data_IF_575270794809
#
_entry.id   IF_575270794809
#
_cell.length_a   1.000
_cell.length_b   1.000
_cell.length_c   1.000
_cell.angle_alpha   90.00
_cell.angle_beta   90.00
_cell.angle_gamma   90.00
#
_symmetry.space_group_name_H-M   'P 1'
#
loop_
_entity.id
_entity.type
_entity.pdbx_description
1 polymer ?
#
# COMPACT_ATOMS: atom_id res chain seq x y z
N UNK A 1 10.90 15.84 13.68
CA UNK A 1 9.75 15.52 13.16
C UNK A 1 9.50 16.74 11.91
N UNK A 2 9.50 15.65 10.70
CA UNK A 2 8.74 16.86 9.77
C UNK A 2 7.32 16.93 10.10
N UNK A 3 6.69 18.54 9.83
CA UNK A 3 6.30 18.82 9.90
C UNK A 3 5.02 18.18 8.93
N UNK A 4 3.19 18.24 9.38
CA UNK A 4 2.49 17.84 8.28
C UNK A 4 2.21 18.70 6.96
N UNK A 5 2.99 20.74 7.17
CA UNK A 5 3.20 21.13 6.50
C UNK A 5 3.95 20.60 5.29
N UNK A 6 4.98 20.24 5.57
CA UNK A 6 6.38 19.90 4.80
C UNK A 6 5.99 19.14 3.83
N UNK A 7 5.23 17.82 4.61
CA UNK A 7 4.97 16.93 3.86
C UNK A 7 3.69 17.16 2.58
N UNK A 8 2.76 18.19 3.08
CA UNK A 8 1.70 18.59 1.79
C UNK A 8 2.65 19.02 0.99
N UNK A 9 3.41 20.05 1.42
CA UNK A 9 4.20 20.79 0.51
C UNK A 9 5.13 19.84 -0.61
N UNK A 10 5.84 19.24 -0.40
CA UNK A 10 6.01 17.93 -0.64
C UNK A 10 5.79 17.27 -2.05
N UNK A 11 4.22 16.91 -1.78
CA UNK A 11 3.26 16.40 -2.03
C UNK A 11 3.13 17.30 -3.47
N UNK A 12 2.83 18.60 -3.45
CA UNK A 12 2.34 19.27 -3.56
C UNK A 12 3.25 19.49 -4.85
N UNK A 13 4.74 19.66 -4.54
CA UNK A 13 5.90 20.09 -5.51
C UNK A 13 5.90 18.54 -6.39
N UNK A 14 5.74 17.74 -5.83
CA UNK A 14 6.02 16.22 -6.89
C UNK A 14 5.07 15.83 -7.93
N UNK A 15 3.63 16.29 -7.02
CA UNK A 15 2.52 16.51 -8.38
C UNK A 15 2.86 17.51 -9.42
N UNK A 16 3.12 18.62 -9.15
CA UNK A 16 3.51 19.34 -10.30
C UNK A 16 4.26 18.88 -11.02
N UNK A 17 5.57 18.52 -10.49
CA UNK A 17 6.72 17.58 -11.31
C UNK A 17 6.30 16.04 -12.14
N UNK A 18 4.97 15.54 -11.20
CA UNK A 18 4.61 14.45 -11.92
C UNK A 18 3.67 15.01 -13.00
N UNK A 19 2.97 16.18 -13.07
CA UNK A 19 1.94 16.28 -13.60
C UNK A 19 2.48 16.74 -15.37
N UNK A 20 3.39 17.83 -14.62
CA UNK A 20 4.27 18.34 -16.10
C UNK A 20 5.04 17.31 -17.02
N UNK A 21 5.80 15.98 -15.89
CA UNK A 21 6.38 15.21 -16.60
C UNK A 21 5.29 14.49 -17.56
N UNK A 22 4.01 14.21 -17.30
CA UNK A 22 2.98 13.23 -18.04
C UNK A 22 2.30 13.75 -18.73
N UNK A 23 2.11 15.64 -18.93
CA UNK A 23 1.78 16.43 -20.15
C UNK A 23 3.20 16.46 -21.10
N UNK A 24 4.42 15.99 -20.81
CA UNK A 24 5.66 16.13 -21.74
C UNK A 24 5.47 15.08 -22.20
N UNK A 25 4.92 14.33 -21.77
CA UNK A 25 5.16 12.53 -21.97
C UNK A 25 4.32 12.55 -23.20
N UNK A 26 2.71 13.27 -22.95
CA UNK A 26 1.73 12.97 -23.97
C UNK A 26 1.70 13.63 -25.37
N UNK A 27 2.43 15.32 -24.81
CA UNK A 27 2.94 16.05 -25.71
C UNK A 27 3.75 15.75 -26.46
N UNK A 28 4.85 14.94 -26.31
CA UNK A 28 6.08 14.22 -26.74
C UNK A 28 5.43 12.98 -27.68
N UNK A 29 4.42 12.17 -27.00
CA UNK A 29 3.97 10.73 -27.96
C UNK A 29 3.35 11.56 -29.17
N UNK A 30 3.07 13.05 -29.64
CA UNK A 30 2.51 13.09 -30.86
C UNK A 30 3.39 13.58 -31.09
N UNK A 31 4.81 14.12 -30.83
CA UNK A 31 5.63 14.09 -31.51
C UNK A 31 7.21 12.98 -31.95
N UNK A 32 6.80 11.95 -31.56
CA UNK A 32 7.58 10.88 -31.61
C UNK A 32 7.42 9.51 -32.87
N UNK A 33 6.55 9.87 -33.70
CA UNK A 33 7.02 9.94 -34.86
C UNK A 33 8.58 9.75 -35.73
N UNK A 34 9.10 10.75 -34.84
CA UNK A 34 10.59 11.05 -35.12
C UNK A 34 11.70 10.58 -34.36
N UNK A 35 12.14 9.39 -33.64
CA UNK A 35 13.03 8.55 -33.01
C UNK A 35 14.03 8.85 -32.37
N UNK A 36 13.12 9.60 -31.11
CA UNK A 36 13.94 10.51 -29.89
C UNK A 36 13.87 9.22 -29.03
N UNK A 37 15.12 8.79 -27.84
CA UNK A 37 14.24 7.99 -27.26
C UNK A 37 13.82 8.12 -26.01
N UNK A 38 12.55 7.46 -25.22
CA UNK A 38 11.67 7.37 -24.55
C UNK A 38 11.67 8.41 -23.38
N UNK A 39 10.45 9.25 -23.74
CA UNK A 39 10.22 10.98 -22.68
C UNK A 39 9.20 9.89 -21.97
N UNK A 40 9.21 8.99 -20.91
CA UNK A 40 8.47 8.63 -20.43
C UNK A 40 8.53 9.72 -19.02
N UNK A 41 7.57 9.94 -17.88
CA UNK A 41 7.40 10.73 -16.64
C UNK A 41 8.75 9.92 -16.09
N UNK A 42 9.68 10.31 -15.29
CA UNK A 42 10.64 9.12 -15.00
C UNK A 42 9.92 8.29 -13.32
N UNK A 43 10.06 7.27 -14.25
CA UNK A 43 9.36 6.24 -13.69
C UNK A 43 10.03 6.52 -11.79
N UNK A 44 11.04 6.66 -11.42
CA UNK A 44 11.31 7.20 -10.14
C UNK A 44 10.82 8.53 -9.37
N UNK A 45 10.50 9.33 -10.35
CA UNK A 45 9.81 10.57 -9.75
C UNK A 45 7.92 9.95 -9.81
N UNK A 46 7.62 9.25 -10.57
CA UNK A 46 6.46 8.60 -10.07
C UNK A 46 6.54 7.41 -9.00
N UNK A 47 6.82 6.79 -8.38
CA UNK A 47 7.98 5.88 -6.98
C UNK A 47 7.18 7.12 -6.11
N UNK A 48 9.02 8.54 -6.25
CA UNK A 48 8.78 8.73 -5.17
C UNK A 48 7.36 9.81 -4.56
N UNK A 49 6.62 10.22 -5.73
CA UNK A 49 5.02 10.81 -5.53
C UNK A 49 4.12 9.52 -4.76
N UNK A 50 3.77 8.29 -4.84
CA UNK A 50 3.70 7.40 -4.58
C UNK A 50 3.78 7.10 -3.10
N UNK A 51 5.35 6.96 -2.95
CA UNK A 51 5.78 7.17 -1.55
C UNK A 51 5.16 8.19 -0.67
N UNK A 52 5.12 9.13 -0.90
CA UNK A 52 4.95 10.36 -0.41
C UNK A 52 3.39 10.55 0.21
N UNK A 53 2.76 9.91 -1.41
CA UNK A 53 1.19 10.53 -0.61
C UNK A 53 0.81 8.75 0.17
N UNK A 54 1.87 7.69 0.25
CA UNK A 54 1.51 6.53 1.16
C UNK A 54 1.43 7.11 2.62
N UNK A 55 2.48 8.22 2.94
CA UNK A 55 2.71 9.16 3.98
C UNK A 55 1.59 9.82 4.37
N UNK A 56 0.98 10.23 3.58
CA UNK A 56 -0.37 11.50 3.83
C UNK A 56 -1.29 10.16 4.86
N UNK A 57 -1.98 11.55 5.60
CA UNK A 57 -3.20 10.88 6.14
C UNK A 57 -4.93 10.48 5.69
N UNK A 58 -4.80 11.13 4.48
CA UNK A 58 -5.99 10.79 3.46
C UNK A 58 -6.09 9.76 2.74
N UNK A 59 -7.17 8.91 3.05
CA UNK A 59 -7.78 8.17 2.32
C UNK A 59 -7.61 7.61 1.00
N UNK A 60 -7.68 9.62 0.04
CA UNK A 60 -8.07 9.80 -1.22
C UNK A 60 -6.27 9.31 -1.51
N UNK A 61 -5.31 9.68 -0.84
CA UNK A 61 -3.67 9.75 -1.18
C UNK A 61 -3.33 8.00 -1.31
N UNK A 62 -3.87 7.20 0.00
CA UNK A 62 -3.16 6.04 -0.04
C UNK A 62 -4.46 5.53 -1.26
N UNK A 63 -5.05 5.17 -1.53
CA UNK A 63 -5.86 4.78 -3.00
C UNK A 63 -4.81 4.80 -4.13
N UNK A 64 -4.40 6.79 -4.32
CA UNK A 64 -4.22 7.08 -5.30
C UNK A 64 -2.57 6.09 -5.74
N UNK A 65 -2.02 6.47 -4.37
CA UNK A 65 -0.63 5.51 -4.00
C UNK A 65 -0.59 3.96 -4.53
N UNK A 66 -1.43 3.28 -4.49
CA UNK A 66 -1.79 2.17 -4.85
C UNK A 66 -1.79 2.01 -5.64
N UNK A 67 -2.67 2.64 -6.58
CA UNK A 67 -2.47 2.70 -8.28
C UNK A 67 -1.63 3.08 -9.11
N UNK A 68 -0.63 4.12 -8.13
CA UNK A 68 0.84 4.48 -8.87
C UNK A 68 1.85 2.99 -8.44
N UNK A 69 1.81 2.36 -7.19
CA UNK A 69 2.77 1.41 -7.37
C UNK A 69 2.26 -0.08 -8.31
N UNK A 70 0.70 -0.02 -8.65
CA UNK A 70 0.45 -1.03 -9.00
C UNK A 70 1.06 -0.61 -10.93
N UNK A 71 0.55 0.69 -11.03
CA UNK A 71 1.06 0.69 -12.75
C UNK A 71 3.11 0.73 -12.43
N UNK A 72 3.46 0.80 -11.34
CA UNK A 72 4.94 0.50 -11.44
C UNK A 72 5.53 -0.96 -11.50
N UNK A 73 4.62 -1.81 -10.46
CA UNK A 73 4.77 -3.61 -10.70
C UNK A 73 4.48 -3.41 -12.47
N UNK A 74 3.24 -3.28 -12.80
CA UNK A 74 3.41 -3.59 -14.37
C UNK A 74 4.57 -3.28 -15.29
N UNK A 75 4.74 -2.00 -15.29
CA UNK A 75 6.83 -2.50 -15.95
C UNK A 75 7.71 -2.80 -15.22
N UNK A 76 7.51 -3.42 -14.00
CA UNK A 76 8.19 -4.04 -13.25
C UNK A 76 9.58 -3.54 -13.05
N UNK A 77 9.24 -1.96 -12.56
CA UNK A 77 9.73 -1.10 -11.71
C UNK A 77 9.89 -1.17 -10.53
N UNK A 78 11.34 -1.28 -9.56
CA UNK A 78 11.81 -1.83 -8.10
C UNK A 78 10.40 -2.73 -7.79
N UNK A 79 10.27 -3.90 -8.73
CA UNK A 79 9.01 -4.32 -8.16
C UNK A 79 8.90 -5.30 -6.90
N UNK A 80 10.67 -5.53 -5.92
CA UNK A 80 10.04 -6.25 -4.92
C UNK A 80 9.84 -4.78 -3.80
N UNK A 81 10.00 -3.62 -3.97
CA UNK A 81 9.81 -2.50 -2.84
C UNK A 81 8.65 -2.22 -3.03
N UNK A 82 8.29 -2.09 -4.61
CA UNK A 82 6.86 -1.58 -4.94
C UNK A 82 5.76 -2.53 -4.14
N UNK A 83 6.03 -3.76 -4.14
CA UNK A 83 5.03 -5.03 -3.60
C UNK A 83 5.14 -4.50 -1.98
N UNK A 84 6.51 -4.37 -1.20
CA UNK A 84 6.58 -4.07 0.25
C UNK A 84 5.69 -2.88 0.21
N UNK A 85 5.67 -1.69 -0.40
CA UNK A 85 4.74 -0.56 -0.34
C UNK A 85 3.20 -1.18 -0.19
N UNK A 86 2.95 -1.62 -1.46
CA UNK A 86 1.42 -2.04 -1.53
C UNK A 86 1.21 -2.92 -0.44
N UNK A 87 1.88 -3.36 0.38
CA UNK A 87 1.39 -4.50 1.50
C UNK A 87 1.62 -3.36 2.32
N UNK A 88 2.22 -2.49 2.89
CA UNK A 88 1.91 -1.17 3.87
C UNK A 88 0.72 -0.45 3.49
N UNK A 89 0.47 -0.21 2.35
CA UNK A 89 -1.05 0.44 1.94
C UNK A 89 -2.08 -0.17 1.92
N UNK A 90 -2.30 -1.70 1.81
CA UNK A 90 -2.99 -2.56 2.31
C UNK A 90 -3.23 -2.85 4.22
N UNK A 91 -2.39 -2.42 4.59
CA UNK A 91 -2.31 -3.03 6.18
C UNK A 91 -2.94 -2.17 6.43
N UNK A 92 -2.40 -0.06 6.23
CA UNK A 92 -3.63 0.97 6.27
C UNK A 92 -4.83 0.94 6.11
N UNK A 93 -5.04 0.10 4.96
CA UNK A 93 -6.43 0.03 4.79
C UNK A 93 -7.12 -1.35 5.55
N UNK A 94 -6.20 -1.85 6.41
CA UNK A 94 -7.22 -3.07 7.10
C UNK A 94 -7.06 -4.03 6.04
N UNK A 95 -6.79 -4.04 4.54
CA UNK A 95 -7.22 -5.12 3.68
C UNK A 95 -5.76 -6.12 3.88
N UNK A 96 -5.75 -6.39 5.39
CA UNK A 96 -5.07 -7.59 5.03
C UNK A 96 -5.24 -8.73 4.32
N UNK A 97 -5.61 -9.35 3.81
CA UNK A 97 -5.91 -10.57 2.77
C UNK A 97 -4.76 -10.38 1.56
N UNK A 98 -5.17 -8.74 0.97
CA UNK A 98 -3.79 -8.29 -0.04
C UNK A 98 -2.70 -8.23 0.41
N UNK A 99 -2.24 -7.26 1.89
CA UNK A 99 -1.24 -7.41 2.21
C UNK A 99 -0.11 -8.26 2.29
N UNK A 100 -0.97 -9.65 2.48
CA UNK A 100 -0.23 -10.57 2.75
C UNK A 100 0.02 -11.45 1.54
N UNK A 101 -0.91 -11.61 0.64
CA UNK A 101 -0.76 -12.16 -1.01
C UNK A 101 0.64 -11.34 -1.76
N UNK A 102 0.98 -10.33 -1.55
CA UNK A 102 1.82 -9.19 -1.62
C UNK A 102 3.20 -9.34 -0.85
N UNK A 103 3.08 -9.32 -0.03
CA UNK A 103 4.21 -10.18 1.24
C UNK A 103 4.52 -11.23 0.82
N UNK A 104 3.63 -12.43 0.54
CA UNK A 104 4.37 -13.79 0.13
C UNK A 104 4.62 -13.84 -1.21
N UNK A 105 4.02 -12.95 -1.75
CA UNK A 105 5.03 -12.77 -3.77
C UNK A 105 6.50 -12.07 -3.08
N UNK A 106 6.71 -11.04 -2.63
CA UNK A 106 7.85 -10.94 -2.40
C UNK A 106 8.74 -11.49 -1.97
N UNK A 107 8.60 -12.35 -0.71
CA UNK A 107 9.32 -13.52 0.13
C UNK A 107 9.55 -14.78 -0.84
N UNK A 108 8.81 -14.82 -2.49
CA UNK A 108 9.47 -15.71 -3.18
C UNK A 108 10.18 -15.42 -3.84
N UNK A 109 10.23 -13.99 -3.89
CA UNK A 109 11.53 -13.19 -4.81
C UNK A 109 12.90 -12.94 -3.89
N UNK A 110 12.28 -12.80 -2.63
CA UNK A 110 13.36 -12.41 -1.66
C UNK A 110 13.34 -12.96 -0.17
N UNK A 111 13.77 -14.41 -0.43
CA UNK A 111 13.59 -15.08 0.77
C UNK A 111 13.84 -14.47 2.11
N UNK A 112 15.47 -14.13 2.03
CA UNK A 112 16.27 -13.35 3.22
C UNK A 112 16.06 -12.02 3.77
N UNK A 113 14.60 -11.38 2.61
CA UNK A 113 14.43 -9.72 3.27
C UNK A 113 13.83 -9.74 4.68
N UNK A 114 14.97 -9.11 5.07
CA UNK A 114 14.46 -8.99 6.57
C UNK A 114 13.27 -7.83 6.92
N UNK A 115 12.97 -6.88 5.96
CA UNK A 115 12.04 -5.91 6.11
C UNK A 115 10.47 -6.39 6.06
N UNK A 116 10.32 -7.32 4.53
CA UNK A 116 9.19 -8.24 4.35
C UNK A 116 8.99 -9.04 5.82
N UNK A 117 9.79 -9.87 5.81
CA UNK A 117 10.14 -10.71 7.17
C UNK A 117 9.04 -10.25 8.64
N UNK A 118 9.76 -9.27 8.99
CA UNK A 118 9.58 -8.30 10.16
C UNK A 118 8.07 -7.60 9.86
N UNK A 119 7.41 -7.43 8.96
CA UNK A 119 6.19 -6.46 8.46
C UNK A 119 5.09 -7.65 8.42
N UNK A 120 5.72 -9.15 7.93
CA UNK A 120 4.54 -10.54 8.00
C UNK A 120 4.63 -10.96 9.53
N UNK A 121 5.34 -10.86 10.06
CA UNK A 121 4.71 -10.74 11.81
C UNK A 121 3.92 -10.16 12.28
N UNK A 122 4.76 -8.66 12.43
CA UNK A 122 3.74 -7.43 12.40
C UNK A 122 2.12 -7.57 12.08
N UNK A 123 1.72 -8.08 10.63
CA UNK A 123 0.76 -8.84 9.51
C UNK A 123 -0.32 -9.88 10.56
N UNK A 124 0.20 -10.73 10.90
CA UNK A 124 0.28 -12.05 11.83
C UNK A 124 0.26 -11.63 13.32
N UNK A 125 0.57 -10.98 14.11
CA UNK A 125 0.34 -9.88 15.21
C UNK A 125 -1.16 -9.55 15.15
N UNK A 126 -1.30 -8.66 14.60
CA UNK A 126 -2.66 -7.88 14.31
C UNK A 126 -3.76 -9.17 13.85
N UNK A 127 -3.71 -9.88 13.08
CA UNK A 127 -4.44 -11.14 12.54
C UNK A 127 -4.78 -11.81 13.73
N UNK A 128 -3.99 -12.41 14.75
CA UNK A 128 -3.84 -12.94 15.48
C UNK A 128 -4.99 -12.27 16.94
N UNK A 129 -4.73 -11.07 16.65
CA UNK A 129 -5.27 -10.12 18.00
C UNK A 129 -6.85 -9.99 17.50
N UNK A 130 -6.98 -9.83 16.73
CA UNK A 130 -8.40 -9.41 15.86
C UNK A 130 -9.09 -11.04 16.15
N UNK A 131 -8.42 -11.99 15.47
CA UNK A 131 -8.91 -13.41 15.76
C UNK A 131 -9.50 -13.90 17.08
N UNK A 132 -8.76 -13.29 17.90
CA UNK A 132 -9.21 -13.41 19.57
C UNK A 132 -10.02 -12.90 20.22
N UNK A 133 -10.15 -11.55 19.95
CA UNK A 133 -11.32 -10.82 20.07
C UNK A 133 -12.40 -11.44 19.82
N UNK A 134 -12.21 -11.81 17.93
CA UNK A 134 -13.97 -12.78 17.69
C UNK A 134 -13.79 -13.71 18.53
N UNK A 135 -13.25 -14.92 18.99
CA UNK A 135 -13.28 -15.72 19.33
C UNK A 135 -14.12 -15.43 20.99
N UNK A 136 -13.48 -14.56 21.57
CA UNK A 136 -13.72 -13.90 23.14
C UNK A 136 -15.38 -13.80 22.92
N UNK A 137 -15.81 -13.03 22.26
CA UNK A 137 -16.64 -12.24 22.17
C UNK A 137 -18.05 -13.77 21.77
N UNK A 138 -17.65 -14.91 20.82
CA UNK A 138 -18.63 -15.65 20.34
C UNK A 138 -18.45 -16.54 21.56
N UNK A 139 -17.69 -17.17 22.24
CA UNK A 139 -17.58 -17.70 23.58
C UNK A 139 -18.55 -17.17 24.90
N UNK A 140 -18.50 -16.11 24.97
CA UNK A 140 -18.96 -15.08 25.78
C UNK A 140 -20.77 -15.26 26.21
N UNK A 141 -20.70 -14.85 24.24
CA UNK A 141 -22.49 -15.11 23.82
C UNK A 141 -22.74 -16.24 23.96
N UNK A 142 -22.01 -17.27 24.05
CA UNK A 142 -22.43 -18.71 24.15
C UNK A 142 -23.05 -18.87 25.41
N UNK A 143 -22.10 -18.38 26.14
CA UNK A 143 -22.13 -19.03 27.86
C UNK A 143 -23.07 -17.74 28.57
N UNK A 144 -23.64 -16.80 28.15
CA UNK A 144 -24.78 -16.08 28.33
C UNK A 144 -25.74 -16.68 27.88
N UNK A 145 -26.29 -17.21 26.62
CA UNK A 145 -27.11 -17.81 26.12
C UNK A 145 -27.50 -19.46 26.64
N UNK A 146 -26.52 -20.00 27.19
CA UNK A 146 -26.71 -21.48 28.17
C UNK A 146 -26.84 -20.88 29.58
N UNK A 147 -26.58 -19.44 29.98
CA UNK A 147 -27.15 -19.51 31.40
C UNK A 147 -28.60 -19.03 31.28
N UNK A 148 -28.76 -18.28 30.34
CA UNK A 148 -30.34 -18.00 30.37
C UNK A 148 -31.45 -19.37 29.51
N UNK A 149 -30.55 -20.32 28.82
CA UNK A 149 -31.85 -21.25 28.93
C UNK A 149 -31.75 -22.38 30.27
N UNK A 150 -30.66 -22.11 31.40
CA UNK A 150 -30.57 -22.74 32.00
C UNK A 150 -31.77 -22.16 33.40
N UNK A 151 -31.93 -20.86 33.11
CA UNK A 151 -32.70 -19.75 33.86
C UNK A 151 -34.22 -19.89 33.73
N UNK A 152 -34.78 -20.43 32.43
CA UNK A 152 -35.95 -20.07 31.84
C UNK A 152 -36.72 -22.06 32.47
N UNK A 153 -35.59 -22.73 32.73
CA UNK A 153 -36.02 -23.67 32.76
C UNK A 153 -35.66 -24.11 34.67
#
# INVERSE_FOLDING_TARGET
MANIEDIQFEIDRLKQEYEEATFYATVVLVSHALGIRNYQPSVKVQYDYACMLMCSMQSNHINLSIELFEELLRIRFNSVQCMYQLALCHMRKREYKKARRHLDMLLRLEPRNHAALSLRSLLFDILSDDAMKGSLFVVMASLCAFALYKSWR
#
